data_IF_306545757589
#
_entry.id   IF_306545757589
#
_cell.length_a   1.000
_cell.length_b   1.000
_cell.length_c   1.000
_cell.angle_alpha   90.00
_cell.angle_beta   90.00
_cell.angle_gamma   90.00
#
_symmetry.space_group_name_H-M   'P 1'
#
loop_
_entity.id
_entity.type
_entity.pdbx_description
1 polymer ?
#
# COMPACT_ATOMS: atom_id res chain seq x y z
N UNK A 1 -13.84 -0.60 -42.78
CA UNK A 1 -13.71 -1.24 -41.59
C UNK A 1 -13.96 -0.49 -40.37
N UNK A 2 -14.69 -1.13 -39.38
CA UNK A 2 -14.85 -0.21 -37.88
C UNK A 2 -13.54 -0.53 -37.29
N UNK A 3 -13.38 0.65 -36.48
CA UNK A 3 -11.91 0.66 -35.76
C UNK A 3 -12.01 -0.39 -34.71
N UNK A 4 -10.51 -1.22 -34.73
CA UNK A 4 -10.23 -2.04 -33.31
C UNK A 4 -10.26 -1.18 -32.04
N UNK A 5 -11.20 -1.72 -31.18
CA UNK A 5 -11.37 -1.29 -29.67
C UNK A 5 -9.84 -1.80 -29.14
N UNK A 6 -9.00 -0.99 -28.69
CA UNK A 6 -8.09 -1.10 -27.90
C UNK A 6 -7.67 -1.51 -26.68
N UNK A 7 -9.10 -1.11 -26.23
CA UNK A 7 -9.15 -0.60 -24.37
C UNK A 7 -9.32 -2.58 -23.74
N UNK A 8 -9.64 -3.23 -24.43
CA UNK A 8 -9.91 -4.48 -23.93
C UNK A 8 -8.41 -5.53 -24.11
N UNK A 9 -7.53 -4.42 -24.97
CA UNK A 9 -5.97 -5.39 -24.83
C UNK A 9 -4.95 -4.98 -23.67
N UNK A 10 -4.09 -5.79 -23.27
CA UNK A 10 -3.22 -5.78 -22.52
C UNK A 10 -1.81 -4.51 -23.30
N UNK A 11 -2.67 -3.36 -23.25
CA UNK A 11 -1.41 -2.55 -24.03
C UNK A 11 -1.12 -1.35 -22.78
N UNK A 12 -0.18 -0.84 -22.45
CA UNK A 12 0.36 0.02 -21.60
C UNK A 12 -0.03 1.60 -22.31
N UNK A 13 -0.55 2.17 -20.79
CA UNK A 13 -1.31 3.37 -21.48
C UNK A 13 0.05 4.70 -21.74
N UNK A 14 0.62 4.43 -20.56
CA UNK A 14 1.38 5.28 -20.75
C UNK A 14 2.71 5.10 -21.28
N UNK A 15 4.05 6.24 -21.32
CA UNK A 15 5.25 5.75 -22.20
C UNK A 15 5.85 5.15 -21.04
N UNK A 16 5.89 5.19 -20.14
CA UNK A 16 6.67 4.76 -19.37
C UNK A 16 6.37 3.36 -18.89
N UNK A 17 5.08 2.59 -18.83
CA UNK A 17 4.61 1.46 -18.71
C UNK A 17 4.84 -0.02 -19.64
N UNK A 18 5.28 1.01 -21.10
CA UNK A 18 5.99 -0.62 -22.03
C UNK A 18 6.91 -0.21 -22.15
N UNK A 19 7.58 0.15 -23.52
CA UNK A 19 9.19 -0.24 -23.42
C UNK A 19 10.13 0.53 -22.65
N UNK A 20 9.87 1.34 -21.52
CA UNK A 20 10.76 1.62 -20.72
C UNK A 20 10.21 1.22 -19.64
N UNK A 21 9.53 0.29 -18.88
CA UNK A 21 9.16 -0.57 -17.66
C UNK A 21 10.83 -0.83 -17.22
N UNK A 22 11.25 -1.49 -17.59
CA UNK A 22 12.55 -1.94 -17.53
C UNK A 22 13.09 -0.60 -16.63
N UNK A 23 13.47 -0.06 -17.76
CA UNK A 23 14.54 1.11 -17.32
C UNK A 23 13.88 1.79 -15.85
N UNK A 24 12.87 2.06 -15.78
CA UNK A 24 11.81 3.05 -14.68
C UNK A 24 11.40 1.86 -13.76
N UNK A 25 11.51 0.46 -13.49
CA UNK A 25 11.41 -0.13 -12.68
C UNK A 25 11.57 -0.24 -11.14
N UNK A 26 12.80 0.61 -11.09
CA UNK A 26 13.27 0.86 -9.45
C UNK A 26 12.70 2.28 -8.78
N UNK A 27 11.98 2.96 -9.66
CA UNK A 27 10.90 4.00 -9.04
C UNK A 27 9.99 3.06 -8.63
N UNK A 28 9.16 1.92 -8.81
CA UNK A 28 7.85 1.31 -8.58
C UNK A 28 8.12 1.21 -7.10
N UNK A 29 9.15 1.14 -6.63
CA UNK A 29 9.33 0.97 -4.46
C UNK A 29 9.21 2.82 -4.24
N UNK A 30 8.91 3.66 -4.94
CA UNK A 30 8.77 4.96 -4.52
C UNK A 30 7.60 5.75 -4.81
N UNK A 31 7.68 5.59 -6.20
CA UNK A 31 6.37 6.28 -7.16
C UNK A 31 4.65 5.57 -7.64
N UNK A 32 5.06 4.43 -7.42
CA UNK A 32 3.83 3.66 -7.75
C UNK A 32 2.79 3.42 -6.62
N UNK A 33 1.60 3.85 -6.86
CA UNK A 33 -0.02 3.20 -6.49
C UNK A 33 0.49 2.32 -5.07
N UNK A 34 1.34 1.39 -5.16
CA UNK A 34 1.54 0.02 -4.74
C UNK A 34 2.64 0.51 -3.35
N UNK A 35 3.75 1.45 -3.69
CA UNK A 35 3.83 2.02 -2.79
C UNK A 35 4.04 3.16 -1.81
N UNK A 36 2.95 3.82 -2.57
CA UNK A 36 2.24 4.91 -1.59
C UNK A 36 1.19 4.23 -0.34
N UNK A 37 0.42 3.17 -1.00
CA UNK A 37 0.09 2.29 0.36
C UNK A 37 0.48 2.13 1.12
N UNK A 38 1.92 1.35 0.66
CA UNK A 38 2.80 1.04 1.99
C UNK A 38 3.63 1.65 2.72
N UNK A 39 3.51 2.73 2.10
CA UNK A 39 4.29 3.66 3.10
C UNK A 39 3.13 4.87 3.84
N UNK A 40 1.31 4.48 3.48
CA UNK A 40 0.46 4.60 4.10
C UNK A 40 0.27 3.36 5.83
N UNK A 41 0.55 2.41 5.41
CA UNK A 41 0.61 1.54 6.44
C UNK A 41 1.91 1.97 7.35
N UNK A 42 3.15 2.13 6.61
CA UNK A 42 4.23 2.26 7.78
C UNK A 42 3.50 3.44 8.31
N UNK A 43 3.27 4.49 8.21
CA UNK A 43 2.67 5.64 8.98
C UNK A 43 1.93 4.92 9.75
N UNK A 44 0.95 4.47 9.53
CA UNK A 44 -0.30 3.92 10.76
C UNK A 44 0.69 3.42 11.97
N UNK A 45 1.39 2.46 11.03
CA UNK A 45 2.06 1.53 12.68
C UNK A 45 2.89 2.19 13.52
N UNK A 46 3.64 3.08 12.64
CA UNK A 46 4.70 4.37 13.26
C UNK A 46 3.80 4.96 14.23
N UNK A 47 2.73 5.37 13.79
CA UNK A 47 1.52 6.09 15.16
C UNK A 47 1.27 5.40 15.98
N UNK A 48 0.72 4.59 15.65
CA UNK A 48 0.75 3.52 16.91
C UNK A 48 1.58 2.90 17.80
N UNK A 49 2.68 2.90 17.74
CA UNK A 49 4.18 2.84 18.20
C UNK A 49 4.22 3.90 19.08
N UNK A 50 3.98 5.19 18.23
CA UNK A 50 4.34 6.52 18.61
C UNK A 50 3.41 6.73 19.96
N UNK A 51 1.86 6.49 19.93
CA UNK A 51 1.48 6.83 20.46
C UNK A 51 1.19 5.70 21.86
N UNK A 52 1.41 4.65 22.15
CA UNK A 52 1.41 3.56 22.59
C UNK A 52 2.72 4.08 23.92
N UNK A 53 4.17 4.07 22.99
CA UNK A 53 5.76 4.54 24.09
C UNK A 53 5.28 5.83 24.22
N UNK A 54 4.28 6.81 24.15
CA UNK A 54 3.98 7.84 24.77
C UNK A 54 2.95 7.93 25.99
N UNK A 55 2.19 7.02 26.21
CA UNK A 55 1.47 6.78 27.23
C UNK A 55 0.08 7.69 26.53
N UNK A 56 -0.52 8.08 25.63
CA UNK A 56 -1.55 8.89 25.17
C UNK A 56 -2.88 8.45 24.88
N UNK A 57 -2.33 6.73 25.30
CA UNK A 57 -3.66 6.27 24.60
C UNK A 57 -4.28 5.79 26.40
N UNK A 58 -5.39 5.45 26.77
CA UNK A 58 -5.94 5.31 28.07
C UNK A 58 -5.93 3.99 28.12
N UNK A 59 -5.56 3.10 28.96
CA UNK A 59 -5.71 1.86 29.29
C UNK A 59 -4.86 1.18 28.16
N UNK A 60 -4.06 1.64 27.07
CA UNK A 60 -2.96 0.88 26.01
C UNK A 60 -1.76 0.96 26.52
N UNK A 61 -1.60 0.11 27.11
CA UNK A 61 -0.01 -0.78 27.19
C UNK A 61 1.01 -0.45 26.13
N UNK A 62 2.08 -0.09 26.73
CA UNK A 62 3.35 -0.38 25.95
C UNK A 62 3.57 -1.04 24.67
N UNK A 63 3.89 -1.47 23.70
CA UNK A 63 3.92 -2.23 22.98
C UNK A 63 5.52 -3.21 23.27
N UNK A 64 5.59 -4.16 23.09
CA UNK A 64 6.79 -4.99 23.29
C UNK A 64 7.51 -4.89 22.52
N UNK A 65 8.90 -5.01 22.49
CA UNK A 65 9.61 -5.89 21.10
C UNK A 65 9.60 -6.44 20.01
N UNK A 66 8.88 -7.32 20.69
CA UNK A 66 8.51 -8.63 19.29
C UNK A 66 7.02 -7.95 18.91
N UNK A 67 5.96 -7.09 19.49
CA UNK A 67 4.47 -6.82 19.14
C UNK A 67 5.06 -5.85 17.96
N UNK A 68 6.00 -4.94 18.17
CA UNK A 68 7.21 -3.64 17.37
C UNK A 68 7.25 -4.70 16.20
N UNK A 69 8.17 -5.17 16.22
CA UNK A 69 8.93 -6.55 15.07
C UNK A 69 7.60 -6.87 14.58
N UNK A 70 6.92 -7.60 14.88
CA UNK A 70 5.87 -7.88 13.52
C UNK A 70 4.94 -6.99 13.42
N UNK A 71 4.54 -5.57 13.71
CA UNK A 71 3.81 -4.67 13.27
C UNK A 71 4.75 -4.06 11.97
N UNK A 72 5.98 -3.84 12.45
CA UNK A 72 7.09 -3.48 11.44
C UNK A 72 7.39 -4.27 10.07
N UNK A 73 6.98 -5.38 10.00
CA UNK A 73 7.41 -6.93 9.55
C UNK A 73 6.36 -6.89 8.44
N UNK A 74 5.03 -6.43 8.96
CA UNK A 74 3.82 -6.80 8.13
C UNK A 74 3.80 -5.36 6.91
N UNK A 75 4.66 -4.36 6.92
CA UNK A 75 5.14 -3.23 6.34
C UNK A 75 6.21 -3.51 5.17
N UNK A 76 7.31 -4.30 5.77
CA UNK A 76 8.37 -5.20 4.97
C UNK A 76 7.74 -5.95 3.84
N UNK A 77 6.62 -6.74 4.19
CA UNK A 77 6.58 -7.75 3.89
C UNK A 77 5.02 -7.64 3.08
N UNK A 78 4.74 -6.55 2.70
CA UNK A 78 4.01 -5.73 1.98
C UNK A 78 3.45 -6.18 0.23
N UNK A 79 3.45 -6.89 -0.57
CA UNK A 79 3.32 -7.42 -1.27
C UNK A 79 1.78 -7.99 -2.15
N UNK A 80 1.93 -8.71 -2.97
CA UNK A 80 0.80 -8.68 -3.99
C UNK A 80 -0.79 -8.72 -3.02
N UNK A 81 -0.65 -10.18 -2.07
CA UNK A 81 -2.20 -10.24 -1.30
C UNK A 81 -2.36 -8.71 -0.55
N UNK A 82 -1.55 -8.40 -0.31
CA UNK A 82 -2.08 -6.89 0.44
C UNK A 82 -2.60 -5.85 -0.35
N UNK A 83 -2.37 -5.90 -1.53
CA UNK A 83 -2.40 -4.68 -2.86
C UNK A 83 -3.68 -5.54 -3.15
N UNK A 84 -4.04 -6.40 -3.40
CA UNK A 84 -5.02 -7.29 -3.58
C UNK A 84 -6.51 -7.26 -2.43
N UNK A 85 -6.02 -7.07 -0.98
CA UNK A 85 -7.01 -7.07 -0.07
C UNK A 85 -7.44 -5.86 -0.34
N UNK A 86 -6.37 -4.96 -0.58
CA UNK A 86 -6.81 -3.41 -0.17
C UNK A 86 -7.85 -3.40 -1.25
N UNK A 87 -7.89 -3.39 -2.69
CA UNK A 87 -8.36 -3.15 -4.00
C UNK A 87 -10.23 -3.72 -3.27
N UNK A 88 -10.29 -4.82 -2.53
CA UNK A 88 -11.08 -5.01 -2.38
C UNK A 88 -11.65 -4.40 -0.88
N UNK A 89 -11.20 -3.75 0.15
CA UNK A 89 -11.94 -3.02 0.48
C UNK A 89 -12.23 -1.70 -0.42
N UNK A 90 -11.11 -1.16 -0.97
CA UNK A 90 -12.04 0.36 -1.97
C UNK A 90 -12.48 -0.14 -2.47
N UNK A 91 -13.07 -0.96 -3.39
CA UNK A 91 -14.19 -1.35 -4.13
C UNK A 91 -15.72 -1.11 -3.07
N UNK A 92 -15.76 -1.04 -1.65
CA UNK A 92 -16.59 -1.08 -0.88
C UNK A 92 -16.62 0.12 -0.02
N UNK A 93 -15.49 0.34 0.10
CA UNK A 93 -15.14 2.04 1.18
C UNK A 93 -15.62 3.30 -0.21
N UNK A 94 -14.73 3.06 -1.29
CA UNK A 94 -14.57 4.53 -2.20
C UNK A 94 -13.65 5.28 -1.85
N UNK A 95 -12.59 4.80 -0.72
CA UNK A 95 -11.83 5.71 -0.43
C UNK A 95 -10.67 5.23 0.29
N UNK A 96 -9.16 5.22 -0.47
CA UNK A 96 -7.92 4.84 -0.46
C UNK A 96 -7.56 4.90 1.09
N UNK A 97 -7.27 5.91 1.66
CA UNK A 97 -6.90 5.48 3.00
C UNK A 97 -8.11 5.24 3.86
N UNK A 98 -8.83 5.03 3.67
CA UNK A 98 -9.99 4.17 4.45
C UNK A 98 -9.79 3.02 4.37
N UNK A 99 -9.56 2.61 2.91
CA UNK A 99 -9.05 1.18 3.23
C UNK A 99 -8.05 0.59 3.83
N UNK A 100 -6.57 1.60 3.82
CA UNK A 100 -5.43 0.80 4.89
C UNK A 100 -6.16 0.63 5.68
N UNK A 101 -7.05 1.81 6.46
CA UNK A 101 -7.46 1.08 8.04
C UNK A 101 -7.78 -0.32 8.13
N UNK A 102 -8.55 -0.71 7.49
CA UNK A 102 -9.17 -1.96 7.63
C UNK A 102 -8.17 -3.43 7.17
N UNK A 103 -6.84 -3.00 6.37
CA UNK A 103 -5.92 -3.72 6.28
C UNK A 103 -5.48 -4.23 7.29
#
# INVERSE_FOLDING_TARGET
MPRTDLSALPIALGPLDGRYRAVVAPLIDHLSEAALNRARLQVEVEWLIHLTDGGVLPGAPRLSQSERSYLRGLVDAFGAEDIAELADFEAVTRHDVKAVEYL
#
